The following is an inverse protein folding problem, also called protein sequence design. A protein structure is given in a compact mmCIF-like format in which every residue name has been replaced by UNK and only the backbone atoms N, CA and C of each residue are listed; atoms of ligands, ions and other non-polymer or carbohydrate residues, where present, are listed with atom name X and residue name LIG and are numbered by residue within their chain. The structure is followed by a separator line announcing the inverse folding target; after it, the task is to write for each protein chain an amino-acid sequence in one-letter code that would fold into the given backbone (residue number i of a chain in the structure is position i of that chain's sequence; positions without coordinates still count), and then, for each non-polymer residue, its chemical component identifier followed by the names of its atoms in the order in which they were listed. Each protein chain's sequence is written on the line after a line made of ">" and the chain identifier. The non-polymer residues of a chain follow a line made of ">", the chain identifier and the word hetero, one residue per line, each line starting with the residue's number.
data_IF_508024974965
#
_entry.id   IF_508024974965
#
_cell.length_a   1.000
_cell.length_b   1.000
_cell.length_c   1.000
_cell.angle_alpha   90.00
_cell.angle_beta   90.00
_cell.angle_gamma   90.00
#
_symmetry.space_group_name_H-M   'P 1'
#
loop_
_entity.id
_entity.type
_entity.pdbx_description
1 polymer ?
#
# COMPACT_ATOMS: atom_id res chain seq x y z
N UNK A 1 -28.64 23.37 -11.49
CA UNK A 1 -27.15 23.22 -12.51
C UNK A 1 -26.02 22.39 -11.79
N UNK A 2 -25.70 21.58 -11.80
CA UNK A 2 -24.56 20.75 -11.39
C UNK A 2 -23.82 21.27 -12.35
N UNK A 3 -22.56 22.84 -11.78
CA UNK A 3 -21.08 22.82 -12.36
C UNK A 3 -20.34 21.69 -12.13
N UNK A 4 -20.19 20.95 -13.47
CA UNK A 4 -18.85 20.11 -13.48
C UNK A 4 -18.22 21.08 -13.28
N UNK A 5 -17.06 20.53 -12.03
CA UNK A 5 -16.23 21.20 -11.58
C UNK A 5 -15.01 20.76 -12.89
N UNK A 6 -14.63 21.42 -13.63
CA UNK A 6 -13.67 21.47 -14.59
C UNK A 6 -12.36 20.97 -13.71
N UNK A 7 -11.84 19.67 -13.39
CA UNK A 7 -10.56 19.17 -13.22
C UNK A 7 -9.42 19.47 -13.88
N UNK A 8 -8.34 20.33 -13.05
CA UNK A 8 -6.96 20.45 -13.92
C UNK A 8 -6.87 19.54 -14.44
N UNK A 9 -6.32 19.96 -15.69
CA UNK A 9 -5.63 18.97 -16.22
C UNK A 9 -4.28 18.39 -16.14
N UNK A 10 -3.92 17.72 -15.12
CA UNK A 10 -2.32 17.59 -14.93
C UNK A 10 -1.66 16.78 -16.46
N UNK A 11 -1.17 17.15 -17.06
CA UNK A 11 -0.06 16.44 -18.24
C UNK A 11 0.74 15.38 -17.67
N UNK A 12 0.23 14.09 -18.10
CA UNK A 12 1.03 12.88 -18.05
C UNK A 12 1.91 12.42 -19.16
N UNK A 13 1.98 13.33 -19.93
CA UNK A 13 2.79 13.08 -21.23
C UNK A 13 4.03 12.19 -20.82
N UNK A 14 4.87 12.58 -19.82
CA UNK A 14 6.37 12.64 -19.31
C UNK A 14 6.31 11.43 -18.49
N UNK A 15 5.23 10.74 -18.17
CA UNK A 15 5.13 8.83 -17.21
C UNK A 15 5.04 8.06 -17.89
N UNK A 16 4.89 7.07 -17.36
CA UNK A 16 5.31 5.67 -17.97
C UNK A 16 3.92 5.39 -18.54
N UNK A 17 3.63 4.52 -19.38
CA UNK A 17 2.47 4.51 -19.86
C UNK A 17 1.15 3.71 -19.27
N UNK A 18 1.85 2.24 -18.89
CA UNK A 18 1.55 1.39 -18.19
C UNK A 18 1.07 1.94 -16.56
N UNK A 19 1.67 2.97 -16.27
CA UNK A 19 1.36 3.60 -15.00
C UNK A 19 0.13 4.59 -15.10
N UNK A 20 -0.03 5.52 -16.12
CA UNK A 20 -1.04 6.25 -16.78
C UNK A 20 -1.94 5.63 -17.34
N UNK A 21 -2.09 4.40 -17.29
CA UNK A 21 -3.08 3.48 -17.95
C UNK A 21 -3.80 2.85 -16.42
N UNK A 22 -3.21 2.40 -15.60
CA UNK A 22 -3.72 2.36 -13.74
C UNK A 22 -4.52 3.46 -13.20
N UNK A 23 -4.18 4.84 -13.67
CA UNK A 23 -4.66 6.00 -13.40
C UNK A 23 -6.55 5.75 -13.40
N UNK A 24 -6.94 5.19 -14.42
CA UNK A 24 -8.19 4.85 -14.39
C UNK A 24 -8.52 4.07 -13.49
N UNK A 25 -8.37 3.05 -13.04
CA UNK A 25 -8.43 2.40 -11.76
C UNK A 25 -9.64 3.01 -10.84
N UNK A 26 -10.71 2.55 -10.36
CA UNK A 26 -11.73 3.11 -9.68
C UNK A 26 -11.17 2.58 -8.39
N UNK A 27 -10.64 3.11 -7.24
CA UNK A 27 -10.56 3.44 -5.95
C UNK A 27 -11.71 3.71 -5.20
N UNK A 28 -12.03 3.19 -3.79
CA UNK A 28 -13.06 3.45 -3.18
C UNK A 28 -12.61 4.49 -1.78
N UNK A 29 -14.37 5.47 -2.51
CA UNK A 29 -13.91 6.40 -1.56
C UNK A 29 -14.16 6.36 -0.17
N UNK A 30 -14.40 6.82 1.00
CA UNK A 30 -14.55 6.35 2.29
C UNK A 30 -14.42 7.98 3.26
N UNK A 31 -15.38 8.08 4.20
CA UNK A 31 -14.86 8.45 5.24
C UNK A 31 -14.26 8.40 5.97
N UNK A 32 -13.90 9.28 7.10
CA UNK A 32 -12.71 9.17 8.06
C UNK A 32 -12.72 7.70 9.00
N UNK A 33 -14.20 7.14 9.16
CA UNK A 33 -14.31 5.73 9.60
C UNK A 33 -14.26 4.79 8.98
N UNK A 34 -13.79 5.04 7.57
CA UNK A 34 -13.90 4.12 6.53
C UNK A 34 -14.88 2.96 6.09
N UNK A 35 -16.10 3.96 6.16
CA UNK A 35 -17.43 4.11 5.47
C UNK A 35 -17.48 4.21 4.06
N UNK A 36 -17.59 3.43 3.21
CA UNK A 36 -17.63 3.94 1.81
C UNK A 36 -18.68 4.61 1.48
N UNK A 37 -18.32 5.68 0.71
CA UNK A 37 -18.68 6.85 0.52
C UNK A 37 -19.01 7.39 -1.11
N UNK A 38 -18.79 6.55 -1.91
CA UNK A 38 -18.46 6.38 -3.20
C UNK A 38 -16.94 5.76 -4.04
N UNK A 39 -16.95 6.48 -5.25
CA UNK A 39 -15.67 5.88 -5.77
C UNK A 39 -15.57 6.46 -6.62
N UNK A 40 -13.74 6.79 -6.86
CA UNK A 40 -13.08 7.57 -7.49
C UNK A 40 -12.11 7.17 -8.21
N UNK A 41 -11.56 7.42 -9.23
CA UNK A 41 -10.34 7.03 -10.03
C UNK A 41 -9.00 7.68 -9.50
N UNK A 42 -7.80 6.63 -9.48
CA UNK A 42 -6.73 6.43 -8.60
C UNK A 42 -6.27 7.89 -9.24
N UNK A 43 -6.20 8.45 -10.36
CA UNK A 43 -5.60 9.82 -10.81
C UNK A 43 -6.48 10.89 -9.75
N UNK A 44 -7.19 10.82 -9.37
CA UNK A 44 -8.12 12.20 -8.58
C UNK A 44 -7.75 12.48 -7.20
N UNK A 45 -8.03 10.14 -6.66
CA UNK A 45 -7.60 9.98 -5.32
C UNK A 45 -6.13 10.18 -5.07
N UNK A 46 -4.68 10.46 -5.78
CA UNK A 46 -4.12 11.16 -5.15
C UNK A 46 -3.29 12.47 -5.84
N UNK A 47 -4.33 13.52 -6.68
CA UNK A 47 -4.09 14.59 -6.73
C UNK A 47 -3.89 15.37 -5.31
N UNK A 48 -2.57 15.78 -4.95
CA UNK A 48 -2.55 17.21 -3.64
C UNK A 48 -3.72 17.79 -3.52
N UNK A 49 -4.29 18.49 -4.32
CA UNK A 49 -5.17 19.26 -4.56
C UNK A 49 -6.68 18.90 -4.13
N UNK A 50 -6.96 17.31 -4.21
CA UNK A 50 -8.20 16.50 -4.20
C UNK A 50 -7.74 16.46 -2.68
N UNK A 51 -6.82 15.81 -2.10
CA UNK A 51 -6.66 15.01 -1.02
C UNK A 51 -6.81 16.27 -0.23
N UNK A 52 -5.83 17.79 -0.26
CA UNK A 52 -6.58 18.96 0.10
C UNK A 52 -7.68 19.26 0.72
N UNK A 53 -8.77 19.20 0.08
CA UNK A 53 -10.03 19.16 0.07
C UNK A 53 -11.21 18.09 1.09
N UNK A 54 -10.09 16.90 1.27
CA UNK A 54 -10.64 16.02 2.07
C UNK A 54 -10.98 14.81 1.76
N UNK A 55 -10.63 14.59 -0.02
CA UNK A 55 -10.65 13.51 -0.56
C UNK A 55 -9.58 12.39 0.13
N UNK A 56 -10.29 10.86 0.10
CA UNK A 56 -9.84 10.12 1.31
C UNK A 56 -10.29 8.53 0.94
N UNK A 57 -9.25 7.70 0.77
CA UNK A 57 -9.79 6.33 -0.05
C UNK A 57 -9.25 5.09 0.24
N UNK A 58 -10.03 4.08 0.54
CA UNK A 58 -9.07 2.59 1.09
C UNK A 58 -7.89 2.03 0.65
N UNK A 59 -7.14 1.77 1.19
CA UNK A 59 -5.90 1.67 0.63
C UNK A 59 -5.65 0.11 1.20
N UNK A 60 -4.37 -0.84 1.19
CA UNK A 60 -3.84 -1.76 1.97
C UNK A 60 -2.46 -2.11 2.07
N UNK A 61 -1.74 -2.30 3.13
CA UNK A 61 -0.35 -2.34 2.78
C UNK A 61 -0.21 -4.22 3.42
N UNK A 62 0.84 -4.82 2.42
CA UNK A 62 1.13 -6.21 2.74
C UNK A 62 2.68 -6.58 3.03
N UNK A 63 3.15 -7.14 4.65
CA UNK A 63 4.04 -7.24 5.01
C UNK A 63 3.98 -9.18 5.15
N UNK A 64 5.25 -8.99 4.16
CA UNK A 64 5.25 -10.63 3.68
C UNK A 64 6.71 -11.08 4.50
N UNK A 65 6.42 -12.64 5.71
CA UNK A 65 7.58 -12.77 5.82
C UNK A 65 7.90 -14.21 5.56
N UNK A 66 9.16 -14.39 5.13
CA UNK A 66 9.60 -15.87 4.83
C UNK A 66 9.38 -16.55 6.25
N UNK A 67 10.33 -18.03 5.64
CA UNK A 67 9.71 -18.72 6.89
C UNK A 67 11.31 -18.70 7.99
N UNK A 68 12.13 -18.09 7.14
CA UNK A 68 13.33 -17.34 8.39
C UNK A 68 12.86 -15.95 9.11
N UNK A 69 11.36 -15.57 9.11
CA UNK A 69 11.13 -14.20 9.87
C UNK A 69 12.00 -13.25 9.13
N UNK A 70 12.49 -13.50 7.65
CA UNK A 70 12.34 -11.78 7.15
C UNK A 70 11.76 -11.41 6.65
N UNK A 71 11.23 -9.82 6.61
CA UNK A 71 10.58 -9.12 5.52
C UNK A 71 10.96 -8.86 4.42
N UNK A 72 9.89 -9.15 3.04
CA UNK A 72 10.35 -8.59 2.64
C UNK A 72 9.74 -7.33 1.75
N UNK A 73 10.88 -6.47 1.54
CA UNK A 73 11.06 -5.40 1.09
C UNK A 73 10.87 -5.39 -0.51
N UNK A 74 10.06 -4.02 -1.08
CA UNK A 74 10.73 -3.99 -2.31
C UNK A 74 11.27 -2.14 -2.85
N UNK A 75 11.72 -2.20 -3.78
CA UNK A 75 12.13 -1.03 -4.25
C UNK A 75 11.06 -0.82 -5.51
N UNK A 76 10.78 0.53 -4.93
CA UNK A 76 9.32 0.95 -6.06
C UNK A 76 10.53 1.22 -7.47
N UNK A 77 9.91 1.21 -8.76
CA UNK A 77 10.49 1.54 -10.21
C UNK A 77 9.89 2.87 -9.70
N UNK A 78 11.38 3.67 -10.85
CA UNK A 78 11.36 4.51 -11.45
C UNK A 78 10.09 5.46 -12.14
N UNK A 79 9.00 3.82 -12.26
CA UNK A 79 8.22 4.66 -13.69
C UNK A 79 6.78 4.82 -12.67
N UNK A 80 6.71 4.27 -11.42
CA UNK A 80 5.85 4.95 -10.52
C UNK A 80 5.49 5.83 -10.24
N UNK A 81 4.37 6.64 -10.33
CA UNK A 81 4.12 7.87 -10.59
C UNK A 81 3.99 8.67 -9.00
N UNK A 82 3.73 7.51 -7.84
CA UNK A 82 4.05 8.19 -6.30
C UNK A 82 5.12 7.66 -5.97
N UNK A 83 5.88 8.16 -5.21
CA UNK A 83 7.38 7.67 -4.76
C UNK A 83 8.15 6.69 -5.35
N UNK A 84 8.59 7.58 -6.51
CA UNK A 84 9.45 6.33 -7.32
C UNK A 84 10.71 6.35 -6.00
N UNK A 85 11.83 5.53 -7.01
CA UNK A 85 12.34 4.72 -6.04
C UNK A 85 12.72 4.59 -5.05
N UNK A 86 11.62 4.92 -3.99
CA UNK A 86 11.85 4.36 -2.36
C UNK A 86 11.29 3.28 -2.22
N UNK A 87 12.01 2.90 -1.31
CA UNK A 87 12.02 1.40 -0.64
C UNK A 87 10.77 1.21 0.30
N UNK A 88 10.30 0.12 0.44
CA UNK A 88 8.57 -0.05 1.41
C UNK A 88 8.73 -1.95 1.45
N UNK A 89 7.21 -1.65 1.87
CA UNK A 89 6.99 -2.72 2.44
C UNK A 89 6.48 -3.66 1.19
N UNK A 90 5.97 -4.80 1.58
CA UNK A 90 5.88 -5.86 0.63
C UNK A 90 5.42 -5.67 -0.51
N UNK A 91 4.11 -5.22 -0.21
CA UNK A 91 2.91 -4.67 -1.71
C UNK A 91 2.45 -3.65 -0.97
N UNK A 92 1.75 -2.60 -1.57
CA UNK A 92 1.07 -1.69 -1.42
C UNK A 92 0.22 -1.05 -2.30
N UNK A 93 -1.39 -1.04 -2.06
CA UNK A 93 -2.17 -0.42 -3.39
C UNK A 93 -3.62 -0.62 -2.66
N UNK A 94 -4.20 -0.46 -3.30
CA UNK A 94 -5.93 -0.45 -3.60
C UNK A 94 -7.14 -1.11 -3.42
N UNK A 95 -7.81 -1.85 -2.80
CA UNK A 95 -9.40 -2.59 -3.03
C UNK A 95 -9.96 -1.50 -4.28
N UNK A 96 -10.27 -2.16 -5.49
CA UNK A 96 -11.21 -1.45 -6.37
C UNK A 96 -12.20 -1.23 -6.11
N UNK A 97 -13.33 -0.37 -6.28
CA UNK A 97 -14.42 -0.07 -6.65
C UNK A 97 -15.20 -1.17 -7.44
N UNK A 98 -15.20 -2.34 -7.90
CA UNK A 98 -15.59 -3.64 -8.26
C UNK A 98 -16.26 -4.45 -6.93
N UNK A 99 -17.28 -5.03 -7.34
CA UNK A 99 -18.29 -6.05 -6.41
C UNK A 99 -17.17 -7.02 -5.64
N UNK A 100 -16.06 -7.78 -6.47
CA UNK A 100 -15.44 -8.93 -5.95
C UNK A 100 -14.39 -7.94 -4.66
N UNK A 101 -13.81 -6.45 -4.43
CA UNK A 101 -13.01 -5.86 -3.85
C UNK A 101 -13.84 -5.06 -2.73
N UNK A 102 -15.19 -4.79 -3.06
CA UNK A 102 -16.38 -4.30 -2.26
C UNK A 102 -16.86 -4.71 -0.94
N UNK A 103 -16.74 -6.32 -0.86
CA UNK A 103 -17.21 -6.97 -0.20
C UNK A 103 -16.11 -6.87 1.71
N UNK A 104 -16.93 -6.45 2.65
CA UNK A 104 -16.44 -5.60 3.88
C UNK A 104 -16.00 -6.89 5.02
N UNK A 105 -17.02 -8.19 4.72
CA UNK A 105 -17.45 -8.98 5.62
C UNK A 105 -15.44 -9.80 6.12
N UNK A 106 -15.25 -9.71 7.00
CA UNK A 106 -14.00 -10.21 7.21
C UNK A 106 -12.58 -9.65 6.46
N UNK A 107 -13.19 -8.57 6.02
CA UNK A 107 -12.07 -7.41 5.17
C UNK A 107 -11.41 -8.54 3.71
N UNK A 108 -12.81 -9.39 2.99
CA UNK A 108 -12.10 -10.80 2.46
C UNK A 108 -12.04 -9.37 1.06
N UNK A 109 -12.60 -7.96 0.59
CA UNK A 109 -12.25 -7.55 -0.48
C UNK A 109 -11.20 -7.10 -0.32
N UNK A 110 -9.90 -6.22 0.23
CA UNK A 110 -8.95 -5.98 1.03
C UNK A 110 -8.18 -7.24 0.59
N UNK A 111 -8.31 -8.77 1.21
CA UNK A 111 -7.19 -9.73 1.00
C UNK A 111 -7.62 -9.94 -0.39
N UNK A 112 -8.80 -10.13 -1.19
CA UNK A 112 -8.68 -10.50 -2.35
C UNK A 112 -7.82 -9.06 -3.65
N UNK A 113 -7.56 -8.17 -3.33
CA UNK A 113 -6.84 -6.88 -3.75
C UNK A 113 -5.87 -7.14 -3.44
N UNK A 114 -5.46 -7.32 -2.38
CA UNK A 114 -3.96 -7.96 -1.99
C UNK A 114 -3.21 -8.95 -2.58
N UNK A 115 -4.30 -10.13 -2.65
CA UNK A 115 -3.68 -11.55 -3.35
C UNK A 115 -3.38 -10.55 -5.07
N UNK A 116 -4.53 -10.32 -5.64
CA UNK A 116 -3.89 -9.93 -7.34
C UNK A 116 -2.85 -8.86 -6.92
N UNK A 117 -2.61 -8.10 -6.20
CA UNK A 117 -1.45 -7.23 -6.50
C UNK A 117 0.14 -8.05 -5.87
N UNK A 118 0.25 -9.00 -5.28
CA UNK A 118 0.88 -9.74 -4.93
C UNK A 118 1.42 -10.75 -6.00
N UNK A 119 0.52 -10.74 -7.17
CA UNK A 119 0.52 -11.25 -8.58
C UNK A 119 1.08 -10.05 -9.63
N UNK A 120 0.18 -9.36 -9.61
CA UNK A 120 0.69 -8.38 -11.06
C UNK A 120 2.11 -7.75 -10.37
N UNK A 121 2.53 -7.33 -9.19
CA UNK A 121 3.54 -6.44 -9.00
C UNK A 121 5.03 -7.66 -8.53
N UNK A 122 5.13 -8.56 -7.91
CA UNK A 122 5.60 -9.48 -7.48
C UNK A 122 5.96 -10.72 -8.37
N UNK A 123 4.87 -11.03 -9.18
CA UNK A 123 4.80 -12.32 -9.62
C UNK A 123 4.39 -13.40 -9.05
N UNK A 124 3.91 -12.93 -7.89
CA UNK A 124 3.31 -14.23 -6.66
C UNK A 124 2.28 -15.18 -7.33
N UNK A 125 1.96 -16.42 -7.79
CA UNK A 125 1.44 -17.20 -8.09
C UNK A 125 -0.07 -17.11 -7.33
N UNK A 126 -1.14 -16.86 -7.69
CA UNK A 126 -2.17 -16.67 -6.94
C UNK A 126 -2.38 -17.94 -5.78
N UNK A 127 -2.53 -19.15 -5.87
CA UNK A 127 -2.53 -20.32 -5.76
C UNK A 127 -1.07 -20.44 -4.09
N UNK A 128 -0.04 -19.56 -4.26
CA UNK A 128 0.76 -19.42 -3.50
C UNK A 128 0.37 -18.67 -2.07
N UNK A 129 -0.83 -17.24 -2.24
CA UNK A 129 -1.11 -17.10 -1.22
C UNK A 129 -2.22 -16.15 -1.15
N UNK A 130 -3.29 -17.76 -1.15
CA UNK A 130 -4.60 -17.06 -0.93
C UNK A 130 -5.18 -16.17 -0.08
N UNK A 131 -6.38 -15.42 0.02
CA UNK A 131 -6.91 -14.52 0.51
C UNK A 131 -7.20 -14.83 1.93
N UNK A 132 -7.49 -16.04 2.42
CA UNK A 132 -7.42 -16.96 3.81
C UNK A 132 -6.20 -17.10 4.57
N UNK A 133 -4.49 -16.95 3.91
CA UNK A 133 -3.28 -16.93 4.04
C UNK A 133 -2.96 -15.42 4.46
N UNK A 134 -4.05 -14.41 4.16
CA UNK A 134 -3.76 -13.34 4.46
C UNK A 134 -4.36 -12.70 5.89
N UNK A 135 -3.47 -12.17 6.84
CA UNK A 135 -4.25 -11.80 8.14
C UNK A 135 -3.99 -10.49 8.63
N UNK A 136 -5.36 -10.12 8.37
CA UNK A 136 -5.60 -8.63 8.52
C UNK A 136 -5.50 -8.12 9.80
N UNK A 137 -4.67 -7.05 10.41
CA UNK A 137 -4.37 -6.68 11.42
C UNK A 137 -5.32 -5.42 12.92
N UNK A 138 -4.65 -4.30 11.47
CA UNK A 138 -5.13 -3.28 11.75
C UNK A 138 -5.62 -2.09 10.69
N UNK A 139 -6.36 -0.93 10.75
CA UNK A 139 -5.55 -0.17 10.10
C UNK A 139 -5.28 1.44 10.58
N UNK A 140 -4.84 2.24 9.40
CA UNK A 140 -3.94 3.31 9.85
C UNK A 140 -4.42 4.37 8.74
N UNK A 141 -5.29 5.42 9.67
CA UNK A 141 -5.40 6.71 8.66
C UNK A 141 -3.92 7.68 8.97
N UNK A 142 -3.51 7.81 7.41
CA UNK A 142 -2.25 8.54 7.36
C UNK A 142 -2.50 9.65 6.01
N UNK A 143 -1.63 10.88 5.50
CA UNK A 143 -1.73 11.69 4.88
C UNK A 143 0.03 11.90 4.30
N UNK A 144 0.63 11.38 3.22
CA UNK A 144 1.64 12.15 2.72
C UNK A 144 1.46 13.09 1.72
N UNK A 145 2.61 13.42 1.21
CA UNK A 145 2.69 14.31 -0.01
C UNK A 145 3.91 13.56 -0.97
N UNK A 146 4.08 13.13 -2.50
CA UNK A 146 4.91 12.46 -2.84
C UNK A 146 5.66 13.91 -3.58
N UNK A 147 5.36 14.55 -4.45
CA UNK A 147 5.41 16.37 -4.64
C UNK A 147 4.52 16.98 -4.63
N UNK A 148 4.59 18.36 -5.52
CA UNK A 148 3.95 19.22 -5.26
C UNK A 148 2.45 19.17 -6.00
N UNK A 149 1.94 17.76 -6.85
CA UNK A 149 0.92 17.72 -7.35
C UNK A 149 0.61 16.38 -6.72
N UNK A 150 1.49 15.13 -6.26
CA UNK A 150 0.76 13.67 -5.96
C UNK A 150 0.95 13.62 -4.43
N UNK A 151 0.16 12.84 -4.18
CA UNK A 151 0.28 12.54 -2.55
C UNK A 151 -0.41 11.25 -2.22
N UNK A 152 -0.69 10.82 -0.86
CA UNK A 152 -1.53 9.94 -0.87
C UNK A 152 -2.40 10.38 0.52
N UNK A 153 -3.29 9.75 0.82
CA UNK A 153 -4.56 9.91 1.92
C UNK A 153 -5.81 8.65 1.87
N UNK A 154 -4.78 7.93 2.84
CA UNK A 154 -5.41 6.29 3.12
C UNK A 154 -6.34 6.28 4.45
N UNK A 155 -7.08 5.03 4.52
CA UNK A 155 -7.25 4.35 5.71
C UNK A 155 -6.57 3.18 5.28
N UNK A 156 -5.75 2.91 5.68
CA UNK A 156 -4.52 1.48 5.04
C UNK A 156 -4.95 0.38 5.90
N UNK A 157 -5.30 -0.87 5.27
CA UNK A 157 -5.60 -2.04 5.61
C UNK A 157 -3.83 -2.77 5.93
N UNK A 158 -3.69 -3.18 7.37
CA UNK A 158 -2.48 -4.02 7.55
C UNK A 158 -2.68 -5.30 7.70
N UNK A 159 -1.59 -5.64 6.58
CA UNK A 159 -2.12 -7.22 6.20
C UNK A 159 -0.64 -7.91 6.17
N UNK A 160 -0.91 -9.33 6.58
CA UNK A 160 0.39 -9.93 6.98
C UNK A 160 -0.20 -11.20 6.50
N UNK A 161 1.54 -11.86 5.85
CA UNK A 161 1.68 -13.07 5.19
C UNK A 161 2.82 -13.65 5.46
N UNK A 162 2.85 -15.48 6.26
CA UNK A 162 4.27 -15.44 6.51
C UNK A 162 4.17 -16.90 6.19
N UNK A 163 5.34 -16.73 4.93
CA UNK A 163 5.69 -18.05 3.67
C UNK A 163 6.41 -17.47 2.83
N UNK A 164 6.99 -18.93 2.28
CA UNK A 164 8.32 -19.02 1.29
C UNK A 164 7.47 -18.53 -0.11
N UNK A 165 7.41 -17.59 -0.82
CA UNK A 165 7.05 -17.39 -2.36
C UNK A 165 8.03 -17.89 -3.46
N UNK A 166 7.73 -17.55 -4.59
CA UNK A 166 8.13 -17.63 -5.76
C UNK A 166 8.33 -16.15 -6.24
N UNK A 167 9.64 -15.74 -6.99
CA UNK A 167 8.95 -14.38 -6.76
C UNK A 167 9.61 -14.13 -8.77
N UNK A 168 8.70 -13.66 -9.37
CA UNK A 168 9.34 -12.94 -10.70
C UNK A 168 8.44 -11.29 -10.82
N UNK A 169 8.86 -10.14 -10.54
CA UNK A 169 8.58 -9.03 -10.13
C UNK A 169 8.11 -8.61 -11.54
N UNK A 170 7.13 -7.65 -12.20
CA UNK A 170 6.92 -6.33 -12.70
C UNK A 170 8.09 -5.88 -13.05
N UNK A 171 9.26 -5.51 -13.53
CA UNK A 171 10.45 -4.30 -13.45
C UNK A 171 9.24 -3.03 -13.74
N UNK A 172 8.08 -2.50 -14.33
CA UNK A 172 7.79 -1.59 -14.29
C UNK A 172 6.93 -1.05 -12.78
N UNK A 173 6.84 -2.05 -12.12
CA UNK A 173 6.32 -1.57 -10.46
C UNK A 173 7.51 -1.72 -9.83
N UNK A 174 8.66 -2.81 -9.92
CA UNK A 174 9.36 -3.01 -8.71
C UNK A 174 10.85 -2.62 -9.40
N UNK A 175 11.46 -2.18 -9.04
CA UNK A 175 12.73 -1.74 -9.48
C UNK A 175 13.94 -2.82 -8.86
N UNK A 176 13.65 -3.05 -7.60
CA UNK A 176 14.99 -4.22 -6.73
C UNK A 176 13.70 -4.86 -5.74
N UNK A 177 14.17 -6.02 -5.17
CA UNK A 177 13.90 -6.27 -3.82
C UNK A 177 14.51 -7.32 -2.99
N UNK A 178 14.32 -7.28 -1.19
CA UNK A 178 15.18 -8.16 -0.83
C UNK A 178 14.54 -8.58 0.37
N UNK A 179 14.94 -9.67 0.92
CA UNK A 179 14.64 -9.94 2.44
C UNK A 179 15.40 -9.68 3.06
N UNK A 180 15.04 -8.82 4.41
CA UNK A 180 15.49 -8.57 5.40
C UNK A 180 15.24 -8.78 6.92
N UNK A 181 16.38 -9.18 7.60
CA UNK A 181 15.51 -9.00 9.14
C UNK A 181 15.78 -7.78 9.87
N UNK A 182 15.79 -8.06 11.13
CA UNK A 182 15.36 -7.24 11.65
C UNK A 182 16.82 -6.16 11.73
N UNK A 183 17.78 -6.39 12.28
CA UNK A 183 19.35 -5.80 12.11
C UNK A 183 19.43 -5.07 10.57
N UNK A 184 19.03 -5.68 9.68
CA UNK A 184 19.48 -5.17 8.31
C UNK A 184 18.39 -3.90 8.10
N UNK A 185 17.21 -4.58 8.33
CA UNK A 185 15.93 -2.75 8.37
C UNK A 185 16.60 -2.00 9.50
N UNK A 186 16.45 -2.22 10.37
CA UNK A 186 17.41 -1.03 11.11
C UNK A 186 18.54 -0.58 10.27
N UNK A 187 19.17 -0.56 9.83
CA UNK A 187 20.06 -0.30 9.00
C UNK A 187 20.43 0.11 8.12
N UNK A 188 19.04 -0.04 7.29
CA UNK A 188 18.07 0.49 6.22
C UNK A 188 17.46 2.15 6.63
N UNK A 189 16.98 2.04 8.11
CA UNK A 189 16.39 2.77 8.23
C UNK A 189 17.26 4.22 8.57
N UNK A 190 18.08 3.37 9.24
CA UNK A 190 19.93 4.63 9.87
C UNK A 190 20.22 5.07 8.25
N UNK A 191 20.41 4.87 7.21
CA UNK A 191 20.41 5.00 5.80
C UNK A 191 19.17 6.18 5.44
N UNK A 192 18.22 5.54 5.39
CA UNK A 192 17.05 6.96 5.24
C UNK A 192 17.00 7.87 5.52
N UNK A 193 17.64 7.80 6.97
CA UNK A 193 17.64 8.46 8.32
C UNK A 193 18.94 9.83 7.79
N UNK A 194 19.45 9.46 7.29
CA UNK A 194 20.82 10.19 6.66
C UNK A 194 20.76 10.43 5.29
N UNK A 195 19.50 10.12 4.03
CA UNK A 195 19.07 10.48 3.21
C UNK A 195 20.15 10.14 1.90
N UNK A 196 20.59 8.10 2.39
CA UNK A 196 21.33 7.47 1.33
C UNK A 196 20.52 7.17 0.67
N UNK A 197 19.00 6.42 0.92
CA UNK A 197 17.93 5.81 0.31
C UNK A 197 17.15 6.45 0.67
N UNK A 198 16.04 6.23 -0.01
CA UNK A 198 14.46 6.96 0.30
C UNK A 198 13.63 5.69 0.56
N UNK A 199 12.48 5.64 1.71
CA UNK A 199 11.87 5.27 2.90
C UNK A 199 10.26 5.59 1.95
N UNK A 200 9.41 5.47 2.33
CA UNK A 200 7.67 5.67 2.07
C UNK A 200 7.79 6.04 3.20
N UNK A 201 6.63 7.01 3.42
CA UNK A 201 6.13 7.81 4.62
C UNK A 201 5.25 6.87 5.27
N UNK A 202 4.85 5.87 4.78
CA UNK A 202 3.96 5.34 5.58
C UNK A 202 4.69 4.00 5.82
N UNK A 203 5.52 3.53 5.14
CA UNK A 203 6.22 2.57 5.62
C UNK A 203 7.34 2.85 7.38
N UNK A 204 7.92 4.14 6.85
CA UNK A 204 8.69 4.69 8.25
C UNK A 204 7.70 4.67 9.27
N UNK A 205 6.74 5.01 8.74
CA UNK A 205 5.46 5.35 10.30
C UNK A 205 5.54 3.79 11.21
N UNK A 206 5.01 3.02 9.85
CA UNK A 206 5.02 1.99 10.34
C UNK A 206 6.13 1.16 11.28
N UNK A 207 7.15 1.56 10.68
CA UNK A 207 8.56 0.92 11.01
C UNK A 207 8.87 1.63 12.34
N UNK A 208 8.17 2.55 12.86
CA UNK A 208 9.16 3.39 13.59
C UNK A 208 8.05 3.29 15.19
N UNK A 209 6.92 2.48 14.80
CA UNK A 209 5.71 2.66 16.06
C UNK A 209 5.56 1.30 15.94
N UNK A 210 4.71 0.53 15.06
CA UNK A 210 4.48 -1.13 15.26
C UNK A 210 5.18 -2.04 14.82
N UNK A 211 6.06 -2.29 14.08
CA UNK A 211 6.69 -3.43 12.89
C UNK A 211 7.42 -3.92 13.74
N UNK A 212 8.38 -3.69 14.46
CA UNK A 212 9.05 -4.35 15.57
C UNK A 212 8.86 -5.06 16.15
N UNK A 213 7.53 -4.38 16.89
CA UNK A 213 6.77 -5.27 17.92
C UNK A 213 5.78 -6.24 17.37
N UNK A 214 5.12 -6.06 16.28
CA UNK A 214 4.79 -7.26 15.44
C UNK A 214 5.75 -8.57 15.44
N UNK A 215 6.96 -7.96 14.65
CA UNK A 215 7.99 -8.96 14.36
C UNK A 215 8.14 -9.70 15.41
N UNK A 216 8.87 -9.40 16.58
CA UNK A 216 9.12 -9.91 17.70
C UNK A 216 8.26 -10.87 17.93
N UNK A 217 6.57 -11.03 17.34
CA UNK A 217 5.74 -11.74 17.94
C UNK A 217 4.37 -12.13 17.04
N UNK A 218 5.43 -12.65 15.54
CA UNK A 218 5.08 -13.25 14.11
C UNK A 218 4.27 -14.53 14.26
N UNK A 219 4.39 -15.27 15.44
CA UNK A 219 3.96 -16.66 16.51
C UNK A 219 2.09 -16.26 17.14
N UNK A 220 2.46 -15.14 16.99
CA UNK A 220 1.22 -14.87 17.66
C UNK A 220 0.62 -13.39 17.84
N UNK A 221 0.43 -13.25 16.46
CA UNK A 221 -0.12 -11.68 15.80
C UNK A 221 -1.52 -11.84 16.34
N UNK A 222 -2.44 -12.71 16.51
CA UNK A 222 -3.79 -12.45 16.85
C UNK A 222 -3.96 -11.29 18.03
N UNK A 223 -2.82 -11.45 19.23
CA UNK A 223 -2.99 -10.48 20.39
C UNK A 223 -2.46 -8.66 19.70
N UNK A 224 -2.24 -8.58 18.88
CA UNK A 224 -2.64 -6.96 18.32
C UNK A 224 -3.82 -6.87 16.70
N UNK A 225 -4.31 -8.22 17.10
CA UNK A 225 -5.49 -7.51 16.11
C UNK A 225 -6.38 -6.64 16.80
N UNK A 226 -6.74 -5.50 16.13
CA UNK A 226 -7.83 -4.36 16.16
C UNK A 226 -8.56 -3.71 15.31
N UNK A 227 -9.59 -4.61 14.75
CA UNK A 227 -10.38 -4.52 13.65
C UNK A 227 -11.44 -3.52 14.06
N UNK A 228 -11.55 -2.91 15.58
CA UNK A 228 -12.69 -1.46 15.69
C UNK A 228 -11.64 -0.61 15.19
N UNK A 229 -10.58 -0.38 15.48
CA UNK A 229 -9.81 0.36 15.92
C UNK A 229 -9.58 0.79 14.47
N UNK A 230 -8.95 2.97 14.00
CA UNK A 230 -8.35 3.13 13.06
C UNK A 230 -7.18 4.09 14.03
N UNK A 231 -5.81 3.62 13.49
CA UNK A 231 -4.95 4.64 14.35
C UNK A 231 -4.50 5.96 13.31
N UNK A 232 -4.66 7.04 14.11
CA UNK A 232 -4.25 8.43 13.20
C UNK A 232 -2.92 8.93 13.28
N UNK A 233 -2.26 8.72 12.31
CA UNK A 233 -1.16 9.11 12.32
C UNK A 233 -0.50 10.20 11.10
#
# INVERSE_FOLDING_TARGET
>A
TCATIRMPEVNTDHLDEQQVQLLAEMCILIDENDNRIGAETKKNCHLNENIDKGLLHRAFSVFLFNTENKLLLQQRSNAKITFPDCFTNTCCSHPLSHPQELEENDAIGVRRAAQRRLKAELGIPMEQVTPEEISYLTRIHYKAKSDGIWGEHEIDYILFVQKDVTLNPDPNEIQSYCYVTQKELKQLLDKAARNEVKITPWFKLIAETFLFKWWDNLNNLNKFVEHGKIHRM
#
